data_IF_657728112039
#
_entry.id   IF_657728112039
#
_cell.length_a   1.000
_cell.length_b   1.000
_cell.length_c   1.000
_cell.angle_alpha   90.00
_cell.angle_beta   90.00
_cell.angle_gamma   90.00
#
_symmetry.space_group_name_H-M   'P 1'
#
loop_
_entity.id
_entity.type
_entity.pdbx_description
1 polymer ?
#
# COMPACT_ATOMS: atom_id res chain seq x y z
N UNK A 1 -14.14 19.79 48.74
CA UNK A 1 -12.84 19.66 48.38
C UNK A 1 -13.12 19.53 46.64
N UNK A 2 -12.79 19.80 45.54
CA UNK A 2 -13.25 20.15 44.23
C UNK A 2 -12.97 19.15 43.48
N UNK A 3 -13.37 18.43 42.53
CA UNK A 3 -13.57 17.29 41.32
C UNK A 3 -11.63 17.37 40.55
N UNK A 4 -11.32 16.04 40.47
CA UNK A 4 -11.78 15.86 38.54
C UNK A 4 -12.13 14.19 38.36
N UNK A 5 -13.42 14.44 37.49
CA UNK A 5 -13.78 13.02 37.04
C UNK A 5 -13.01 13.08 35.71
N UNK A 6 -11.97 11.78 35.54
CA UNK A 6 -11.01 11.96 33.92
C UNK A 6 -12.24 11.30 32.74
N UNK A 7 -12.14 12.33 32.00
CA UNK A 7 -13.21 12.38 31.01
C UNK A 7 -12.73 11.49 30.37
N UNK A 8 -12.92 10.39 29.23
CA UNK A 8 -12.57 8.98 27.90
C UNK A 8 -11.58 9.71 27.35
N UNK A 9 -10.10 9.62 27.57
CA UNK A 9 -9.60 9.71 26.56
C UNK A 9 -9.46 10.06 25.00
N UNK A 10 -9.64 10.48 24.82
CA UNK A 10 -9.85 10.86 22.97
C UNK A 10 -9.45 9.41 22.46
N UNK A 11 -10.12 9.09 21.04
CA UNK A 11 -10.26 7.90 20.37
C UNK A 11 -9.11 9.04 19.75
N UNK A 12 -7.68 7.87 19.46
CA UNK A 12 -6.63 8.51 18.32
C UNK A 12 -7.39 7.83 17.56
N UNK A 13 -7.64 8.19 16.19
CA UNK A 13 -8.02 7.57 15.16
C UNK A 13 -6.87 7.50 14.15
N UNK A 14 -6.10 6.27 14.65
CA UNK A 14 -4.77 6.15 13.52
C UNK A 14 -5.36 5.66 12.11
N UNK A 15 -5.60 6.43 11.77
CA UNK A 15 -5.52 5.63 10.16
C UNK A 15 -4.57 4.68 9.75
N UNK A 16 -4.64 3.43 10.01
CA UNK A 16 -4.13 2.36 9.28
C UNK A 16 -4.66 2.20 7.95
N UNK A 17 -3.82 2.10 7.10
CA UNK A 17 -3.94 1.55 5.66
C UNK A 17 -3.23 -0.12 5.38
N UNK A 18 -3.99 -0.46 5.61
CA UNK A 18 -3.81 -2.08 5.22
C UNK A 18 -4.27 -2.75 4.04
N UNK A 19 -3.95 -2.09 2.85
CA UNK A 19 -4.37 -2.64 1.41
C UNK A 19 -3.69 -3.85 1.48
N UNK A 20 -4.07 -4.75 1.67
CA UNK A 20 -3.48 -6.41 1.14
C UNK A 20 -3.90 -5.89 -0.44
N UNK A 21 -2.75 -5.87 -1.01
CA UNK A 21 -2.85 -5.98 -2.93
C UNK A 21 -3.20 -7.67 -2.78
N UNK A 22 -3.96 -8.75 -2.50
CA UNK A 22 -4.45 -10.00 -2.75
C UNK A 22 -4.83 -9.52 -4.31
N UNK A 23 -3.88 -9.23 -4.88
CA UNK A 23 -4.65 -9.61 -6.84
C UNK A 23 -5.04 -11.06 -7.08
N UNK A 24 -6.34 -11.39 -6.59
CA UNK A 24 -7.15 -12.10 -7.74
C UNK A 24 -6.71 -11.63 -8.97
N UNK A 25 -6.32 -12.79 -9.39
CA UNK A 25 -6.18 -13.54 -10.80
C UNK A 25 -7.79 -13.39 -11.49
N UNK A 26 -8.67 -12.84 -11.72
CA UNK A 26 -9.74 -12.63 -12.18
C UNK A 26 -10.11 -14.31 -12.29
N UNK A 27 -10.92 -14.82 -11.07
CA UNK A 27 -11.59 -15.86 -11.81
C UNK A 27 -11.96 -17.08 -10.24
N UNK A 28 -12.95 -16.77 -10.05
CA UNK A 28 -13.36 -18.16 -8.88
C UNK A 28 -13.70 -17.40 -7.39
N UNK A 29 -14.89 -17.33 -6.74
CA UNK A 29 -15.29 -16.72 -5.29
C UNK A 29 -15.65 -15.51 -5.78
N UNK A 30 -17.17 -15.60 -6.29
CA UNK A 30 -17.95 -15.03 -5.71
C UNK A 30 -18.47 -15.09 -3.76
N UNK A 31 -17.76 -14.09 -3.25
CA UNK A 31 -18.97 -13.83 -2.39
C UNK A 31 -17.88 -12.66 -1.35
N UNK A 32 -18.99 -11.46 -0.45
CA UNK A 32 -18.51 -10.66 0.12
C UNK A 32 -17.14 -9.88 -0.26
N UNK A 33 -17.72 -8.54 -1.23
CA UNK A 33 -17.07 -7.62 -1.49
C UNK A 33 -16.81 -6.82 -0.14
N UNK A 34 -15.80 -6.99 0.88
CA UNK A 34 -15.60 -6.18 2.05
C UNK A 34 -15.02 -4.67 1.56
N UNK A 35 -15.69 -4.12 1.51
CA UNK A 35 -15.67 -2.55 0.96
C UNK A 35 -15.68 -1.63 2.05
N UNK A 36 -14.39 -1.69 2.68
CA UNK A 36 -14.42 -0.84 3.67
C UNK A 36 -13.89 0.62 3.35
N UNK A 37 -14.48 1.54 2.74
CA UNK A 37 -13.98 3.14 2.42
C UNK A 37 -13.51 3.40 3.29
N UNK A 38 -12.22 3.11 3.48
CA UNK A 38 -11.67 3.66 5.05
C UNK A 38 -11.91 4.82 5.43
N UNK A 39 -11.88 6.05 4.07
CA UNK A 39 -11.95 7.06 4.14
C UNK A 39 -12.92 7.93 3.40
N UNK A 40 -13.31 9.05 3.84
CA UNK A 40 -13.84 9.88 2.79
C UNK A 40 -12.81 10.73 2.48
N UNK A 41 -12.70 10.56 0.19
CA UNK A 41 -11.73 11.37 -0.01
C UNK A 41 -10.62 11.09 -0.17
N UNK A 42 -10.46 9.49 0.04
CA UNK A 42 -9.32 8.67 -0.60
C UNK A 42 -9.72 7.96 -2.02
N UNK A 43 -8.93 8.05 -3.15
CA UNK A 43 -9.83 7.20 -4.56
C UNK A 43 -8.24 6.26 -4.57
N UNK A 44 -8.29 4.99 -4.80
CA UNK A 44 -7.82 3.81 -4.76
C UNK A 44 -8.22 2.82 -5.97
N UNK A 45 -7.52 3.04 -6.75
CA UNK A 45 -8.44 1.55 -8.19
C UNK A 45 -7.99 0.62 -7.55
N UNK A 46 -8.63 -0.31 -7.70
CA UNK A 46 -8.31 -1.70 -7.56
C UNK A 46 -7.68 -2.19 -8.26
N UNK A 47 -8.41 -2.09 -9.27
CA UNK A 47 -7.96 -2.46 -10.85
C UNK A 47 -6.75 -2.40 -11.45
N UNK A 48 -5.94 -1.11 -11.37
CA UNK A 48 -4.60 -0.64 -11.44
C UNK A 48 -3.74 -0.63 -10.16
N UNK A 49 -4.49 -0.88 -8.70
CA UNK A 49 -3.60 -0.82 -7.64
C UNK A 49 -3.01 1.02 -7.87
N UNK A 50 -3.64 1.75 -8.06
CA UNK A 50 -3.43 2.88 -7.90
C UNK A 50 -4.15 3.96 -6.63
N UNK A 51 -3.36 4.21 -5.97
CA UNK A 51 -4.11 5.63 -5.40
C UNK A 51 -3.55 6.89 -6.43
N UNK A 52 -4.95 7.88 -6.32
CA UNK A 52 -4.90 9.48 -6.35
C UNK A 52 -5.15 9.95 -5.41
N UNK A 53 -4.01 11.07 -5.11
CA UNK A 53 -4.34 12.23 -4.08
C UNK A 53 -5.45 13.03 -4.54
N UNK A 54 -6.26 13.77 -3.31
CA UNK A 54 -7.52 14.12 -3.52
C UNK A 54 -7.53 15.42 -2.46
N UNK A 55 -6.61 14.60 -1.61
CA UNK A 55 -6.07 15.76 -0.59
C UNK A 55 -4.60 15.95 -0.70
N UNK A 56 -3.87 17.56 -0.86
CA UNK A 56 -3.01 18.13 -0.93
C UNK A 56 -2.28 17.86 0.66
N UNK A 57 -0.78 17.31 0.54
CA UNK A 57 -0.09 16.44 1.61
C UNK A 57 1.04 15.96 1.70
N UNK A 58 1.78 15.53 2.77
CA UNK A 58 2.97 14.17 2.67
C UNK A 58 2.22 13.34 3.21
N UNK A 59 2.49 12.44 2.48
CA UNK A 59 2.32 11.11 2.66
C UNK A 59 3.50 10.10 2.52
N UNK A 60 3.23 8.87 3.69
CA UNK A 60 4.38 7.72 3.90
C UNK A 60 3.80 6.62 3.17
N UNK A 61 4.64 6.16 2.02
CA UNK A 61 4.17 4.46 1.18
C UNK A 61 5.03 3.79 1.52
N UNK A 62 4.43 2.37 1.73
CA UNK A 62 5.54 1.11 1.84
C UNK A 62 4.81 0.20 1.49
N UNK A 63 5.70 -0.84 0.96
CA UNK A 63 5.78 -1.77 0.33
C UNK A 63 6.44 -3.07 0.32
N UNK A 64 6.01 -4.38 0.36
CA UNK A 64 6.43 -5.24 0.94
C UNK A 64 6.13 -6.46 -0.56
N UNK A 65 7.04 -7.30 -0.97
CA UNK A 65 6.91 -7.83 -2.02
C UNK A 65 7.76 -9.87 -1.84
N UNK A 66 7.61 -10.51 -2.36
CA UNK A 66 8.29 -12.27 -2.14
C UNK A 66 8.35 -12.29 -3.45
N UNK A 67 9.79 -12.69 -3.58
CA UNK A 67 9.83 -13.22 -5.41
C UNK A 67 9.43 -14.52 -5.08
N UNK A 68 9.17 -14.70 -6.57
CA UNK A 68 9.10 -16.32 -7.06
C UNK A 68 10.41 -16.81 -7.15
N UNK A 69 10.58 -18.58 -6.73
CA UNK A 69 12.12 -18.88 -6.44
C UNK A 69 12.35 -18.71 -8.47
N UNK A 70 11.74 -18.45 -9.18
CA UNK A 70 12.30 -18.86 -11.03
C UNK A 70 12.60 -17.34 -11.22
N UNK A 71 12.26 -16.50 -10.70
CA UNK A 71 12.12 -15.40 -11.12
C UNK A 71 12.85 -14.40 -10.09
N UNK A 72 13.47 -12.96 -10.98
CA UNK A 72 13.79 -12.12 -10.65
C UNK A 72 12.93 -11.18 -10.39
N UNK A 73 12.95 -9.98 -9.55
CA UNK A 73 11.98 -9.17 -8.70
C UNK A 73 12.59 -7.88 -8.94
N UNK A 74 11.86 -7.23 -9.41
CA UNK A 74 12.09 -5.62 -9.24
C UNK A 74 10.93 -4.96 -9.05
N UNK A 75 11.01 -3.67 -7.94
CA UNK A 75 9.79 -3.17 -7.41
C UNK A 75 10.23 -1.85 -7.47
N UNK A 76 9.02 -0.94 -7.90
CA UNK A 76 9.28 0.78 -8.21
C UNK A 76 8.05 1.12 -7.61
N UNK A 77 8.48 1.82 -6.55
CA UNK A 77 7.00 2.89 -6.56
C UNK A 77 6.71 3.69 -6.82
N UNK A 78 6.40 4.09 -7.65
CA UNK A 78 6.19 5.52 -8.68
C UNK A 78 5.38 6.49 -7.84
N UNK A 79 5.87 7.63 -7.95
CA UNK A 79 5.08 9.07 -8.34
C UNK A 79 4.93 9.69 -9.68
N UNK A 80 3.37 9.77 -10.41
CA UNK A 80 3.07 10.44 -11.55
C UNK A 80 4.02 9.67 -12.75
N UNK A 81 4.75 8.22 -12.66
CA UNK A 81 5.31 8.03 -13.41
C UNK A 81 6.81 7.40 -13.49
N UNK A 82 7.12 8.31 -12.77
CA UNK A 82 8.93 8.69 -11.75
C UNK A 82 9.09 7.60 -10.37
N UNK A 83 10.05 6.97 -11.31
CA UNK A 83 10.57 5.82 -9.54
C UNK A 83 11.20 6.10 -8.66
N UNK A 84 10.23 6.80 -7.16
CA UNK A 84 10.86 6.88 -5.94
C UNK A 84 11.93 6.51 -5.28
N UNK A 85 11.36 5.17 -5.25
CA UNK A 85 11.61 3.77 -4.09
C UNK A 85 12.05 2.69 -5.53
N UNK A 86 13.33 2.05 -5.42
CA UNK A 86 13.51 0.94 -6.31
C UNK A 86 14.02 -0.09 -4.99
N UNK A 87 13.34 -1.56 -5.09
CA UNK A 87 13.83 -2.52 -4.78
C UNK A 87 14.44 -3.42 -5.63
N UNK A 88 15.21 -4.44 -5.83
CA UNK A 88 15.58 -5.58 -6.53
C UNK A 88 16.13 -6.60 -5.76
N UNK A 89 15.48 -7.84 -6.52
CA UNK A 89 16.19 -9.20 -6.05
C UNK A 89 16.26 -10.40 -7.08
N UNK A 90 17.81 -10.06 -7.34
CA UNK A 90 18.19 -10.74 -8.84
C UNK A 90 19.23 -12.17 -8.39
N UNK A 91 19.17 -12.64 -7.16
CA UNK A 91 20.54 -13.57 -7.02
C UNK A 91 19.54 -14.40 -7.12
N UNK A 92 20.23 -15.96 -6.70
CA UNK A 92 19.88 -17.31 -7.34
C UNK A 92 18.64 -18.02 -5.96
N UNK A 93 18.34 -16.75 -4.92
CA UNK A 93 17.98 -17.26 -3.49
C UNK A 93 16.26 -16.83 -3.56
N UNK A 94 16.03 -18.18 -3.08
CA UNK A 94 14.58 -18.50 -3.47
C UNK A 94 13.61 -17.43 -2.43
N UNK A 95 12.38 -17.33 -2.78
CA UNK A 95 11.53 -16.17 -1.71
C UNK A 95 12.20 -14.90 -1.07
N UNK A 96 13.38 -14.38 -1.72
CA UNK A 96 13.92 -13.16 -1.02
C UNK A 96 12.51 -12.58 -1.01
N UNK A 97 12.54 -11.27 -0.05
CA UNK A 97 11.97 -10.19 0.19
C UNK A 97 11.81 -8.62 -0.07
N UNK A 98 11.70 -8.52 -1.20
CA UNK A 98 11.87 -7.16 -1.49
C UNK A 98 11.02 -5.92 -0.95
N UNK A 99 11.15 -5.11 0.10
CA UNK A 99 10.57 -3.92 0.92
C UNK A 99 10.93 -2.86 0.39
N UNK A 100 10.60 -1.29 0.65
CA UNK A 100 10.96 -0.10 0.86
C UNK A 100 9.63 0.41 1.16
N UNK A 101 10.18 1.74 1.54
CA UNK A 101 9.38 2.82 1.83
C UNK A 101 9.55 4.58 1.29
N UNK A 102 9.17 5.38 1.10
CA UNK A 102 9.07 6.32 0.70
C UNK A 102 8.02 7.62 1.13
N UNK A 103 8.64 8.71 1.55
CA UNK A 103 7.71 9.97 2.09
C UNK A 103 7.69 10.65 0.84
N UNK A 104 6.46 11.01 0.37
CA UNK A 104 6.10 11.88 -0.79
C UNK A 104 5.20 12.89 -0.44
N UNK A 105 5.27 14.24 -1.03
CA UNK A 105 4.87 15.52 -0.67
C UNK A 105 3.82 15.46 -2.50
N UNK A 106 2.11 15.04 -2.15
CA UNK A 106 1.57 15.01 -2.97
C UNK A 106 0.48 16.08 -3.34
N UNK A 107 0.44 16.75 -4.29
CA UNK A 107 -0.67 17.95 -4.45
C UNK A 107 -2.48 16.79 -5.21
N UNK A 108 -3.10 17.50 -5.52
CA UNK A 108 -4.73 16.60 -5.72
C UNK A 108 -4.37 16.76 -7.35
N UNK A 109 -4.41 15.06 -7.77
CA UNK A 109 -4.40 14.47 -8.67
C UNK A 109 -3.20 13.44 -8.85
N UNK A 110 -2.51 13.79 -8.29
CA UNK A 110 -1.00 12.94 -7.91
C UNK A 110 -1.48 11.27 -8.06
N UNK A 111 -0.42 10.44 -8.66
CA UNK A 111 -0.90 9.38 -8.53
C UNK A 111 0.09 8.84 -8.16
N UNK A 112 0.12 7.47 -7.19
CA UNK A 112 1.18 6.81 -6.78
C UNK A 112 0.96 5.01 -6.94
N UNK A 113 2.06 4.37 -6.68
CA UNK A 113 1.70 3.22 -7.59
C UNK A 113 2.45 2.04 -7.57
N UNK A 114 2.65 0.74 -7.30
CA UNK A 114 3.57 0.26 -7.95
C UNK A 114 4.04 0.06 -9.38
N UNK A 115 4.75 -0.28 -9.51
CA UNK A 115 5.49 -1.10 -10.91
C UNK A 115 6.26 -2.42 -10.32
N UNK A 116 5.75 -3.42 -10.95
CA UNK A 116 6.48 -5.00 -10.76
C UNK A 116 7.13 -5.42 -12.15
N UNK A 117 8.69 -5.52 -12.12
CA UNK A 117 9.14 -6.47 -13.43
C UNK A 117 9.46 -8.00 -12.37
N UNK A 118 9.52 -8.74 -13.54
CA UNK A 118 9.17 -10.48 -13.23
C UNK A 118 8.17 -10.98 -12.61
N UNK A 119 8.19 -12.02 -11.53
CA UNK A 119 7.39 -12.59 -10.59
C UNK A 119 7.61 -12.48 -9.55
N UNK A 120 6.71 -11.69 -9.15
CA UNK A 120 6.17 -12.31 -7.42
C UNK A 120 5.70 -13.44 -6.97
N UNK A 121 5.86 -13.95 -5.54
CA UNK A 121 5.41 -15.35 -5.22
C UNK A 121 4.01 -14.71 -4.37
N UNK A 122 3.20 -15.67 -4.93
CA UNK A 122 1.96 -15.36 -4.96
C UNK A 122 1.21 -17.26 -5.15
N UNK A 123 0.38 -16.96 -3.60
CA UNK A 123 -0.46 -18.96 -3.46
C UNK A 123 -1.58 -18.12 -2.81
N UNK A 124 -2.80 -19.30 -3.25
CA UNK A 124 -4.66 -18.38 -2.51
C UNK A 124 -4.34 -18.60 -1.13
N UNK A 125 -3.63 -19.04 -0.69
CA UNK A 125 -3.80 -18.89 0.45
C UNK A 125 -3.35 -17.76 1.61
N UNK A 126 -2.11 -16.73 1.22
CA UNK A 126 -1.42 -15.84 1.87
C UNK A 126 -1.25 -14.86 0.89
N UNK A 127 -0.87 -13.45 1.45
CA UNK A 127 -1.06 -12.60 0.69
C UNK A 127 1.01 -12.28 0.88
N UNK A 128 1.49 -12.77 0.00
CA UNK A 128 2.92 -12.20 -0.09
C UNK A 128 3.52 -10.59 -0.94
N UNK A 129 2.58 -10.06 -0.81
CA UNK A 129 3.11 -9.01 -1.34
C UNK A 129 1.68 -7.90 -0.62
N UNK A 130 2.49 -6.78 -0.09
CA UNK A 130 1.42 -5.77 0.22
C UNK A 130 1.95 -4.64 -0.09
N UNK A 131 0.96 -3.61 -0.07
CA UNK A 131 1.62 -2.22 -0.40
C UNK A 131 0.50 -0.94 0.50
N UNK A 132 0.68 -0.16 1.03
CA UNK A 132 0.08 0.49 2.20
C UNK A 132 0.46 1.89 1.75
N UNK A 133 -0.48 3.19 2.71
CA UNK A 133 0.49 4.68 2.71
C UNK A 133 -0.45 5.20 2.77
N UNK A 134 -0.37 6.08 4.13
CA UNK A 134 -0.90 6.78 4.43
C UNK A 134 -0.53 8.60 4.60
N UNK A 135 -1.37 9.77 5.22
CA UNK A 135 -1.20 11.11 5.30
C UNK A 135 -0.65 11.24 6.61
N UNK A 136 0.19 11.72 6.83
CA UNK A 136 1.12 12.20 7.98
C UNK A 136 0.44 13.73 7.83
N UNK A 137 0.38 14.38 7.30
CA UNK A 137 0.09 15.62 7.50
C UNK A 137 -0.94 16.35 6.58
N UNK A 138 -1.80 17.13 6.14
CA UNK A 138 -2.69 17.82 4.72
C UNK A 138 -1.53 19.23 4.73
N UNK A 139 -1.65 20.06 3.43
CA UNK A 139 -1.03 20.97 3.27
C UNK A 139 -2.18 22.16 3.62
#
# INVERSE_FOLDING_TARGET
>A
MRRVQCAPRDRLEYLEFQVCLAIQVARAMQDKKETKTLLPGTNFDLDTGTFTCTVPGTYVFMFSATKNPSSNLHVHLRKNGDAVVSGLSNDGSPYEQVSGSGVLVLQQGDKVYLTIYGRAFSESAYPWTSFSGFLLYPE
#
